data_IF_943202736335
#
_entry.id   IF_943202736335
#
_cell.length_a   1.000
_cell.length_b   1.000
_cell.length_c   1.000
_cell.angle_alpha   90.00
_cell.angle_beta   90.00
_cell.angle_gamma   90.00
#
_symmetry.space_group_name_H-M   'P 1'
#
loop_
_entity.id
_entity.type
_entity.pdbx_description
1 polymer ?
#
# COMPACT_ATOMS: atom_id res chain seq x y z
N UNK A 1 -19.06 10.06 -9.82
CA UNK A 1 -18.06 9.16 -9.67
C UNK A 1 -17.76 9.67 -8.47
N UNK A 2 -16.81 7.98 -7.80
CA UNK A 2 -16.41 8.56 -6.70
C UNK A 2 -14.99 8.74 -6.89
N UNK A 3 -14.40 9.45 -7.55
CA UNK A 3 -13.15 10.19 -8.31
C UNK A 3 -12.86 10.89 -6.98
N UNK A 4 -11.61 10.45 -6.47
CA UNK A 4 -10.79 11.52 -5.87
C UNK A 4 -9.31 11.54 -5.71
N UNK A 5 -8.64 10.85 -6.83
CA UNK A 5 -6.98 10.95 -6.88
C UNK A 5 -6.75 11.95 -7.71
N UNK A 6 -5.67 12.67 -7.70
CA UNK A 6 -5.44 13.70 -8.30
C UNK A 6 -4.06 13.93 -7.76
N UNK A 7 -3.18 14.66 -8.63
CA UNK A 7 -1.90 15.01 -8.85
C UNK A 7 -1.54 16.08 -10.01
N UNK A 8 -0.74 17.42 -9.21
CA UNK A 8 -0.50 18.29 -10.75
C UNK A 8 0.42 19.35 -9.93
N UNK A 9 1.64 19.60 -11.39
CA UNK A 9 2.68 20.07 -11.02
C UNK A 9 2.49 21.58 -11.31
N UNK A 10 2.74 22.52 -10.60
CA UNK A 10 2.65 24.25 -10.61
C UNK A 10 4.10 25.01 -10.62
N UNK A 11 3.91 26.00 -12.07
CA UNK A 11 5.12 26.14 -12.48
C UNK A 11 5.04 27.38 -12.34
N UNK A 12 6.04 28.26 -12.09
CA UNK A 12 6.16 30.05 -12.25
C UNK A 12 5.17 30.78 -11.03
N UNK A 13 5.57 30.53 -10.50
CA UNK A 13 4.52 30.88 -9.02
C UNK A 13 5.59 31.43 -7.89
N UNK A 14 6.77 31.62 -8.06
CA UNK A 14 7.53 31.88 -6.78
C UNK A 14 7.04 33.11 -5.54
N UNK A 15 6.78 33.32 -4.81
CA UNK A 15 7.07 34.36 -3.83
C UNK A 15 5.32 34.60 -3.77
N UNK A 16 4.34 33.85 -4.84
CA UNK A 16 2.87 33.98 -4.00
C UNK A 16 2.58 32.90 -3.77
N UNK A 17 0.86 33.26 -3.17
CA UNK A 17 0.48 32.63 -2.03
C UNK A 17 -1.26 32.54 -3.14
N UNK A 18 -1.34 31.40 -3.62
CA UNK A 18 -2.12 30.14 -4.14
C UNK A 18 -3.54 29.69 -3.57
N UNK A 19 -4.55 29.97 -3.19
CA UNK A 19 -5.47 28.86 -3.02
C UNK A 19 -5.61 27.98 -4.31
N UNK A 20 -6.19 26.68 -3.95
CA UNK A 20 -6.58 26.04 -4.97
C UNK A 20 -8.35 25.28 -4.34
N UNK A 21 -8.38 25.03 -5.22
CA UNK A 21 -10.13 24.24 -4.81
C UNK A 21 -10.48 23.82 -5.98
N UNK A 22 -11.46 22.61 -4.96
CA UNK A 22 -11.39 21.10 -5.84
C UNK A 22 -12.76 21.04 -5.73
N UNK A 23 -13.51 19.86 -6.40
CA UNK A 23 -15.20 19.24 -5.91
C UNK A 23 -14.67 19.07 -4.39
N UNK A 24 -15.91 19.05 -3.65
CA UNK A 24 -15.96 18.85 -2.03
C UNK A 24 -15.45 17.06 -1.95
N UNK A 25 -14.98 17.06 -1.00
CA UNK A 25 -14.11 15.56 -0.45
C UNK A 25 -12.88 15.14 -1.70
N UNK A 26 -12.22 15.81 -1.91
CA UNK A 26 -11.08 16.17 -2.70
C UNK A 26 -10.36 16.14 -2.04
N UNK A 27 -10.04 17.40 -1.03
CA UNK A 27 -8.70 17.12 -0.11
C UNK A 27 -8.75 16.76 1.12
N UNK A 28 -7.77 16.43 1.30
CA UNK A 28 -7.43 15.26 2.71
C UNK A 28 -7.21 16.58 3.97
N UNK A 29 -7.39 15.72 4.91
CA UNK A 29 -7.59 17.03 6.22
C UNK A 29 -6.57 17.84 6.41
N UNK A 30 -4.94 17.61 5.86
CA UNK A 30 -3.97 18.27 5.80
C UNK A 30 -3.39 18.81 4.19
N UNK A 31 -4.45 19.16 3.90
CA UNK A 31 -4.38 19.83 2.35
C UNK A 31 -3.87 18.71 0.98
N UNK A 32 -2.92 19.20 0.97
CA UNK A 32 -1.97 18.51 -0.15
C UNK A 32 -1.16 17.70 -0.03
N UNK A 33 -0.33 16.47 -0.74
CA UNK A 33 1.03 16.05 -0.35
C UNK A 33 1.64 17.30 -1.38
N UNK A 34 2.66 17.46 -0.54
CA UNK A 34 3.76 18.85 -1.44
C UNK A 34 4.91 17.96 -1.54
N UNK A 35 5.72 18.11 -2.77
CA UNK A 35 7.32 17.59 -2.88
C UNK A 35 8.06 18.48 -4.44
N UNK A 36 8.66 18.80 -4.26
CA UNK A 36 9.81 19.41 -4.79
C UNK A 36 10.41 18.90 -5.99
N UNK A 37 10.74 17.15 -5.59
CA UNK A 37 11.34 16.04 -6.37
C UNK A 37 10.96 15.25 -6.75
N UNK A 38 9.64 14.76 -6.26
CA UNK A 38 8.49 13.84 -6.38
C UNK A 38 9.11 12.19 -5.65
N UNK A 39 9.98 12.25 -4.62
CA UNK A 39 10.58 11.41 -3.75
C UNK A 39 10.16 12.01 -2.03
N UNK A 40 10.22 13.27 -1.94
CA UNK A 40 9.90 13.29 -0.69
C UNK A 40 8.60 14.55 -0.14
N UNK A 41 8.05 13.69 0.27
CA UNK A 41 6.38 14.25 0.38
C UNK A 41 6.14 15.35 2.00
N UNK A 42 5.82 16.10 1.80
CA UNK A 42 4.95 16.91 3.13
C UNK A 42 3.82 17.21 3.05
N UNK A 43 3.00 17.35 4.13
CA UNK A 43 1.89 18.12 3.50
C UNK A 43 1.67 19.41 3.98
N UNK A 44 0.63 20.52 2.89
CA UNK A 44 0.61 21.71 3.05
C UNK A 44 -0.01 21.97 4.05
N UNK A 45 -0.31 21.21 5.16
CA UNK A 45 -1.02 21.63 6.57
C UNK A 45 -2.05 22.94 6.57
N UNK A 46 -2.58 23.28 5.74
CA UNK A 46 -3.61 24.12 5.24
C UNK A 46 -5.17 23.87 4.50
N UNK A 47 -5.57 22.62 5.18
CA UNK A 47 -6.41 21.93 4.75
C UNK A 47 -7.87 23.01 5.34
N UNK A 48 -8.23 24.22 5.25
CA UNK A 48 -9.33 25.10 5.29
C UNK A 48 -10.83 24.39 5.35
N UNK A 49 -10.88 23.47 4.38
CA UNK A 49 -12.24 22.52 3.90
C UNK A 49 -12.38 22.03 3.25
N UNK A 50 -13.33 20.66 3.09
CA UNK A 50 -13.05 19.62 2.82
C UNK A 50 -12.52 19.81 1.21
N UNK A 51 -12.75 20.76 0.73
CA UNK A 51 -12.53 20.89 -0.73
C UNK A 51 -11.48 22.31 -1.04
N UNK A 52 -10.48 22.61 -0.24
CA UNK A 52 -9.54 23.59 -0.72
C UNK A 52 -8.41 23.48 0.04
N UNK A 53 -7.11 24.37 -0.56
CA UNK A 53 -6.02 24.27 0.53
C UNK A 53 -5.20 25.93 0.11
N UNK A 54 -4.73 26.16 0.41
CA UNK A 54 -3.98 27.14 0.30
C UNK A 54 -2.42 27.24 0.52
N UNK A 55 -1.03 27.53 -0.51
CA UNK A 55 0.25 27.24 -0.37
C UNK A 55 0.63 28.90 -0.60
N UNK A 56 1.71 29.40 -0.04
CA UNK A 56 2.92 30.25 -0.54
C UNK A 56 4.09 29.95 -0.45
N UNK A 57 4.22 30.05 -1.62
CA UNK A 57 5.53 29.85 -3.02
C UNK A 57 6.36 30.43 -2.36
N UNK A 58 7.59 29.75 -1.86
CA UNK A 58 8.91 30.37 -1.84
C UNK A 58 9.21 31.43 -2.75
N UNK A 59 10.47 32.57 -2.45
CA UNK A 59 11.25 33.18 -3.44
C UNK A 59 11.76 32.70 -4.57
N UNK A 60 12.36 31.17 -4.42
CA UNK A 60 12.68 30.15 -5.13
C UNK A 60 11.93 29.30 -5.80
N UNK A 61 10.85 28.93 -5.57
CA UNK A 61 10.05 27.67 -5.77
C UNK A 61 9.02 27.97 -6.81
N UNK A 62 9.91 27.62 -7.97
CA UNK A 62 9.46 27.80 -9.36
C UNK A 62 8.46 26.33 -9.56
N UNK A 63 8.59 25.34 -9.21
CA UNK A 63 8.43 24.03 -9.56
C UNK A 63 8.32 23.28 -8.39
N UNK A 64 6.50 22.82 -8.21
CA UNK A 64 5.89 22.30 -7.09
C UNK A 64 4.93 21.27 -7.48
N UNK A 65 5.31 20.06 -7.21
CA UNK A 65 4.34 19.06 -7.28
C UNK A 65 3.28 18.63 -5.96
N UNK A 66 1.81 18.64 -6.30
CA UNK A 66 0.88 18.68 -5.30
C UNK A 66 0.09 17.10 -5.69
N UNK A 67 -0.53 16.37 -4.96
CA UNK A 67 -0.89 15.46 -5.03
C UNK A 67 -2.19 14.95 -3.98
N UNK A 68 -2.90 14.11 -3.87
CA UNK A 68 -4.22 13.88 -2.89
C UNK A 68 -3.09 12.94 -1.74
N UNK A 69 -2.66 12.56 -2.08
CA UNK A 69 -1.51 11.86 -0.93
C UNK A 69 0.11 11.58 -1.34
N UNK A 70 0.58 11.35 -0.65
CA UNK A 70 2.47 11.40 -0.77
C UNK A 70 2.47 9.64 -2.13
N UNK A 71 2.76 10.19 -3.15
CA UNK A 71 3.35 9.42 -4.62
C UNK A 71 4.04 8.53 -4.14
N UNK A 72 4.05 7.35 -4.77
CA UNK A 72 5.05 6.11 -4.75
C UNK A 72 5.20 5.87 -6.25
N UNK A 73 5.91 6.47 -6.93
CA UNK A 73 6.53 6.48 -8.65
C UNK A 73 7.44 5.17 -8.53
N UNK A 74 7.19 4.36 -9.77
CA UNK A 74 8.55 3.12 -10.38
C UNK A 74 10.06 3.41 -9.54
N UNK A 75 10.09 4.38 -9.80
CA UNK A 75 11.32 4.64 -10.10
C UNK A 75 12.26 4.99 -8.39
N UNK A 76 11.37 5.18 -7.64
CA UNK A 76 11.67 5.04 -6.28
C UNK A 76 11.46 3.98 -5.73
N UNK A 77 11.25 2.64 -6.75
CA UNK A 77 11.13 1.31 -5.94
C UNK A 77 12.84 1.06 -6.60
N UNK A 78 12.73 1.27 -8.19
CA UNK A 78 14.41 1.25 -8.55
C UNK A 78 15.06 1.91 -7.43
N UNK A 79 15.01 2.67 -7.07
CA UNK A 79 16.10 3.75 -6.23
C UNK A 79 16.55 3.12 -4.70
N UNK A 80 14.98 2.59 -4.24
CA UNK A 80 14.96 1.86 -3.23
C UNK A 80 15.73 0.62 -2.65
N UNK A 81 15.93 -0.59 -4.07
CA UNK A 81 16.57 -2.10 -4.41
C UNK A 81 17.74 -1.56 -4.23
N UNK A 82 18.02 -0.07 -5.45
CA UNK A 82 19.45 0.09 -5.89
C UNK A 82 20.37 0.15 -4.64
N UNK A 83 19.81 0.80 -3.55
CA UNK A 83 20.47 1.39 -2.43
C UNK A 83 20.75 0.22 -1.17
N UNK A 84 19.97 -1.39 -1.60
CA UNK A 84 20.30 -2.11 -0.76
C UNK A 84 20.84 -3.25 -1.50
N UNK A 85 21.32 -2.98 -2.85
CA UNK A 85 21.50 -4.06 -3.62
C UNK A 85 21.04 -5.32 -3.92
N UNK A 86 19.71 -5.24 -4.35
CA UNK A 86 18.50 -5.85 -4.74
C UNK A 86 18.14 -5.64 -5.85
N UNK A 87 18.24 -6.95 -6.42
CA UNK A 87 18.19 -7.11 -8.38
C UNK A 87 16.77 -6.94 -8.70
N UNK A 88 16.15 -5.58 -8.80
CA UNK A 88 15.06 -5.88 -9.69
C UNK A 88 14.61 -6.32 -11.04
N UNK A 89 13.94 -7.51 -11.18
CA UNK A 89 13.64 -8.18 -12.37
C UNK A 89 12.32 -7.78 -13.08
N UNK A 90 11.98 -8.14 -14.21
CA UNK A 90 11.28 -7.62 -15.05
C UNK A 90 9.99 -9.03 -14.78
N UNK A 91 8.59 -8.73 -14.15
CA UNK A 91 7.86 -9.76 -14.17
C UNK A 91 6.99 -10.32 -15.37
N UNK A 92 6.19 -9.29 -15.95
CA UNK A 92 5.65 -9.09 -17.19
C UNK A 92 5.30 -7.93 -17.44
N UNK A 93 4.54 -7.80 -18.50
CA UNK A 93 4.01 -6.42 -19.43
C UNK A 93 2.83 -6.42 -18.53
N UNK A 94 1.83 -5.34 -18.06
CA UNK A 94 0.54 -5.00 -17.95
C UNK A 94 -0.12 -4.89 -19.33
N UNK A 95 -1.32 -4.83 -18.99
CA UNK A 95 -1.95 -5.12 -20.04
C UNK A 95 -2.00 -4.08 -21.63
N UNK A 96 -1.43 -2.90 -21.05
CA UNK A 96 -1.18 -1.62 -21.93
C UNK A 96 0.15 -1.73 -22.42
N UNK A 97 1.13 -2.47 -21.33
CA UNK A 97 2.29 -2.84 -21.83
C UNK A 97 4.06 -1.75 -20.73
N UNK A 98 3.25 -1.70 -19.73
CA UNK A 98 3.86 -0.87 -18.54
C UNK A 98 4.50 -2.34 -18.09
N UNK A 99 6.08 -1.81 -18.09
CA UNK A 99 6.63 -3.26 -17.19
C UNK A 99 6.09 -3.62 -15.94
N UNK A 100 5.67 -4.88 -15.46
CA UNK A 100 5.54 -4.99 -13.80
C UNK A 100 6.74 -5.53 -13.18
N UNK A 101 7.74 -4.64 -12.28
CA UNK A 101 8.87 -4.58 -11.73
C UNK A 101 8.69 -5.58 -10.62
N UNK A 102 9.38 -7.16 -10.17
CA UNK A 102 9.28 -7.41 -9.57
C UNK A 102 10.78 -7.28 -8.25
N UNK A 103 11.13 -8.11 -7.21
CA UNK A 103 12.34 -8.27 -6.29
C UNK A 103 11.58 -9.45 -5.39
N UNK A 104 12.73 -10.41 -5.61
CA UNK A 104 12.99 -11.57 -4.24
C UNK A 104 14.38 -11.14 -3.77
N UNK A 105 14.12 -11.18 -2.24
CA UNK A 105 15.14 -11.07 -1.37
C UNK A 105 14.97 -12.26 -0.15
N UNK A 106 16.30 -12.38 -0.54
CA UNK A 106 16.51 -13.85 0.61
C UNK A 106 16.67 -14.98 -0.28
N UNK A 107 16.80 -16.21 0.23
CA UNK A 107 17.06 -17.57 -0.37
C UNK A 107 16.06 -18.91 0.58
N UNK A 108 15.79 -18.77 1.29
CA UNK A 108 14.81 -19.39 1.54
C UNK A 108 13.84 -19.91 1.00
N UNK A 109 13.36 -21.28 1.20
CA UNK A 109 12.35 -22.24 0.34
C UNK A 109 10.89 -21.61 0.59
N UNK A 110 10.43 -21.20 1.61
CA UNK A 110 9.35 -20.11 2.05
C UNK A 110 8.99 -19.21 1.24
N UNK A 111 7.75 -19.00 0.62
CA UNK A 111 7.82 -17.19 -0.03
C UNK A 111 6.89 -16.80 1.20
N UNK A 112 7.31 -15.50 1.53
CA UNK A 112 6.11 -14.57 1.46
C UNK A 112 5.91 -13.64 0.69
N UNK A 113 4.51 -13.45 0.08
CA UNK A 113 4.46 -12.44 -1.11
C UNK A 113 3.89 -11.18 -0.73
N UNK A 114 4.41 -10.46 -0.87
CA UNK A 114 3.96 -8.92 -0.75
C UNK A 114 3.18 -8.18 -2.36
N UNK A 115 2.21 -8.11 -2.25
CA UNK A 115 1.88 -7.38 -3.63
C UNK A 115 0.98 -5.84 -3.11
N UNK A 116 1.48 -4.88 -3.66
CA UNK A 116 0.02 -3.37 -3.26
C UNK A 116 -0.31 -2.85 -4.76
N UNK A 117 -0.84 -1.89 -5.09
CA UNK A 117 -1.28 -1.01 -5.78
C UNK A 117 -2.07 -2.05 -7.00
N UNK A 118 -3.24 -3.01 -6.68
CA UNK A 118 -4.15 -3.45 -7.13
C UNK A 118 -5.11 -2.42 -7.50
N UNK A 119 -4.84 -1.18 -6.56
CA UNK A 119 -5.77 -0.22 -7.33
C UNK A 119 -4.91 0.96 -7.35
N UNK A 120 -4.32 1.36 -8.55
CA UNK A 120 -3.33 2.36 -8.75
C UNK A 120 -3.04 3.47 -7.67
N UNK A 121 -4.08 4.03 -7.12
CA UNK A 121 -3.94 5.34 -6.37
C UNK A 121 -3.16 5.24 -4.88
N UNK A 122 -3.47 3.66 -4.77
CA UNK A 122 -3.15 3.52 -3.01
C UNK A 122 -1.84 3.31 -2.76
N UNK A 123 -0.77 4.52 -2.82
CA UNK A 123 0.18 4.38 -2.58
C UNK A 123 0.95 3.91 -1.34
N UNK A 124 0.43 4.48 -0.27
CA UNK A 124 1.03 4.07 0.94
C UNK A 124 1.45 2.59 1.59
N UNK A 125 0.60 1.62 0.62
CA UNK A 125 1.20 0.46 1.08
C UNK A 125 2.42 0.46 0.59
N UNK A 126 2.99 1.18 -0.92
CA UNK A 126 4.37 0.90 -1.10
C UNK A 126 5.33 1.10 -0.01
N UNK A 127 5.05 2.34 0.91
CA UNK A 127 6.42 2.39 2.02
C UNK A 127 6.33 1.41 2.88
N UNK A 128 5.01 0.88 3.35
CA UNK A 128 4.59 0.12 4.11
C UNK A 128 5.44 -1.12 3.46
N UNK A 129 6.03 -1.86 2.24
CA UNK A 129 6.40 -2.23 1.31
C UNK A 129 8.16 -2.32 1.95
N UNK A 130 8.79 -1.47 1.81
CA UNK A 130 9.93 -0.69 2.08
C UNK A 130 9.95 -0.83 3.48
N UNK A 131 9.55 -0.82 4.41
CA UNK A 131 9.37 -1.20 6.04
C UNK A 131 9.57 -3.03 6.06
N UNK A 132 9.06 -3.72 5.54
CA UNK A 132 9.15 -4.86 5.60
C UNK A 132 10.42 -5.43 5.13
N UNK A 133 10.51 -5.16 3.68
CA UNK A 133 11.75 -5.17 2.98
C UNK A 133 13.25 -4.68 3.87
N UNK A 134 12.92 -3.87 4.34
CA UNK A 134 14.41 -3.28 5.43
C UNK A 134 14.28 -3.66 6.40
N UNK A 135 13.17 -4.31 7.33
CA UNK A 135 13.49 -5.49 8.38
C UNK A 135 13.96 -6.53 8.20
N UNK A 136 13.60 -7.22 6.92
CA UNK A 136 13.78 -8.41 6.54
C UNK A 136 15.27 -8.37 6.25
N UNK A 137 15.54 -7.38 5.21
CA UNK A 137 17.10 -7.61 5.19
C UNK A 137 17.97 -7.28 6.34
N UNK A 138 17.72 -6.75 7.47
CA UNK A 138 18.41 -7.02 8.76
C UNK A 138 18.37 -7.88 9.98
N UNK A 139 17.02 -8.67 9.51
CA UNK A 139 16.83 -9.67 10.78
C UNK A 139 16.05 -10.52 9.89
N UNK A 140 16.71 -11.72 8.92
CA UNK A 140 15.32 -12.45 8.08
C UNK A 140 14.75 -13.35 8.77
N UNK A 141 13.45 -13.70 8.44
CA UNK A 141 12.90 -15.46 9.22
C UNK A 141 13.39 -16.08 8.54
N UNK A 142 14.07 -17.42 8.99
CA UNK A 142 14.49 -18.60 8.46
C UNK A 142 13.86 -19.44 7.56
N UNK A 143 14.75 -19.79 6.33
CA UNK A 143 14.59 -20.85 5.80
C UNK A 143 12.97 -19.61 4.35
N UNK A 144 12.69 -18.64 4.83
CA UNK A 144 12.26 -17.81 4.02
C UNK A 144 12.64 -17.03 3.13
N UNK A 145 11.65 -16.47 1.65
CA UNK A 145 12.31 -15.47 0.93
C UNK A 145 10.89 -14.47 1.00
N UNK A 146 11.33 -13.39 0.53
CA UNK A 146 10.18 -12.23 0.29
C UNK A 146 9.90 -12.22 -1.13
N UNK A 147 9.00 -12.38 -1.86
CA UNK A 147 8.33 -11.74 -2.95
C UNK A 147 8.29 -10.96 -3.25
N UNK A 148 8.49 -9.24 -3.39
CA UNK A 148 7.56 -8.13 -3.53
C UNK A 148 7.26 -7.47 -4.67
N UNK A 149 5.97 -7.36 -4.89
CA UNK A 149 5.59 -6.86 -5.99
C UNK A 149 4.88 -5.54 -6.07
N UNK A 150 5.22 -4.61 -6.32
CA UNK A 150 4.50 -3.03 -5.98
C UNK A 150 3.49 -2.94 -6.74
N UNK A 151 3.46 -3.40 -8.09
CA UNK A 151 2.26 -2.57 -8.84
C UNK A 151 1.90 -3.34 -9.66
N UNK A 152 0.89 -4.07 -8.82
CA UNK A 152 -0.06 -4.79 -9.84
C UNK A 152 -0.91 -4.42 -10.89
N UNK A 153 -1.57 -2.60 -10.92
CA UNK A 153 -2.04 -1.87 -11.91
C UNK A 153 -1.20 -1.27 -12.62
N UNK A 154 0.19 -1.97 -12.69
CA UNK A 154 1.61 -0.72 -13.36
C UNK A 154 0.72 0.20 -14.56
N UNK A 155 -0.04 -0.19 -15.42
CA UNK A 155 -0.70 0.96 -16.70
C UNK A 155 -1.29 2.21 -15.56
N UNK A 156 -2.36 1.86 -14.72
CA UNK A 156 -2.51 2.71 -13.71
C UNK A 156 -2.09 3.68 -13.14
N UNK A 157 -0.80 2.88 -12.70
CA UNK A 157 -0.01 4.00 -11.51
C UNK A 157 1.14 5.08 -12.51
N UNK A 158 1.47 4.21 -13.72
CA UNK A 158 2.35 5.31 -14.92
C UNK A 158 0.97 6.15 -15.67
N UNK A 159 -0.17 5.82 -15.71
CA UNK A 159 -1.21 6.93 -16.02
C UNK A 159 -1.43 7.97 -14.79
N UNK A 160 -1.44 7.56 -13.65
CA UNK A 160 -1.99 8.49 -12.96
C UNK A 160 -3.60 8.21 -12.68
N UNK A 161 -4.05 7.06 -12.71
CA UNK A 161 -5.02 6.27 -12.78
C UNK A 161 -5.35 5.94 -11.18
N UNK A 162 -7.11 6.33 -11.12
CA UNK A 162 -7.63 5.80 -9.23
C UNK A 162 -7.22 4.09 -9.39
N UNK A 163 -7.70 2.96 -10.64
CA UNK A 163 -7.86 1.99 -10.18
C UNK A 163 -9.10 1.08 -9.68
N UNK A 164 -9.42 2.02 -8.99
CA UNK A 164 -11.02 1.65 -8.35
C UNK A 164 -11.89 1.33 -9.20
N UNK A 165 -12.99 0.98 -9.26
CA UNK A 165 -14.16 0.99 -10.39
C UNK A 165 -14.06 0.62 -11.58
N UNK A 166 -12.79 0.26 -12.10
CA UNK A 166 -12.68 -0.30 -13.16
C UNK A 166 -14.09 -1.27 -13.89
N UNK A 167 -14.23 -1.50 -15.29
CA UNK A 167 -15.02 -2.24 -16.23
C UNK A 167 -14.22 -3.59 -16.74
N UNK A 168 -14.55 -4.75 -16.63
CA UNK A 168 -15.73 -5.44 -15.88
C UNK A 168 -15.68 -5.66 -14.49
N UNK A 169 -13.95 -5.20 -14.12
CA UNK A 169 -13.82 -5.51 -12.56
C UNK A 169 -12.57 -4.67 -12.12
N UNK A 170 -11.97 -4.39 -11.00
CA UNK A 170 -10.37 -3.92 -10.70
C UNK A 170 -10.12 -5.16 -10.62
N UNK A 171 -8.76 -4.86 -10.84
CA UNK A 171 -7.51 -5.97 -10.41
C UNK A 171 -7.75 -6.59 -9.27
N UNK A 172 -8.10 -5.86 -7.68
CA UNK A 172 -8.25 -6.88 -7.13
C UNK A 172 -10.16 -7.71 -6.77
N UNK A 173 -10.66 -7.79 -8.18
CA UNK A 173 -11.66 -8.34 -8.62
C UNK A 173 -11.62 -9.54 -9.28
N UNK A 174 -10.51 -9.66 -9.71
CA UNK A 174 -9.88 -10.45 -11.19
C UNK A 174 -9.25 -11.99 -10.39
N UNK A 175 -9.08 -12.40 -9.52
CA UNK A 175 -8.44 -13.72 -9.31
C UNK A 175 -9.32 -15.25 -9.49
N UNK A 176 -10.63 -14.63 -9.95
CA UNK A 176 -11.18 -15.50 -10.76
C UNK A 176 -10.96 -15.98 -12.05
N UNK A 177 -10.93 -14.44 -12.78
CA UNK A 177 -11.49 -14.47 -14.57
C UNK A 177 -9.99 -14.34 -15.16
N UNK A 178 -8.89 -13.82 -14.34
CA UNK A 178 -7.41 -13.40 -14.61
C UNK A 178 -7.58 -12.61 -15.81
N UNK A 179 -8.16 -11.94 -16.29
CA UNK A 179 -7.86 -10.84 -17.43
C UNK A 179 -6.62 -9.87 -17.35
N UNK A 180 -5.84 -9.47 -15.91
CA UNK A 180 -5.29 -9.03 -16.28
C UNK A 180 -4.22 -9.53 -15.71
N UNK A 181 -2.60 -9.10 -16.43
CA UNK A 181 -1.23 -9.75 -16.71
C UNK A 181 -0.85 -9.85 -15.46
N UNK A 182 -0.61 -8.46 -14.45
CA UNK A 182 -0.10 -8.84 -13.10
C UNK A 182 -1.31 -9.52 -12.45
N UNK A 183 -2.40 -9.67 -12.12
CA UNK A 183 -2.93 -10.89 -11.27
C UNK A 183 -2.49 -12.22 -11.68
N UNK A 184 -2.38 -12.72 -12.98
CA UNK A 184 -2.40 -13.75 -13.60
C UNK A 184 -0.57 -14.49 -13.15
N UNK A 185 0.31 -13.45 -12.88
CA UNK A 185 1.52 -13.28 -12.84
C UNK A 185 1.25 -13.72 -11.00
N UNK A 186 0.84 -13.15 -10.04
CA UNK A 186 0.53 -12.91 -8.93
C UNK A 186 -0.08 -14.94 -8.58
N UNK A 187 -0.84 -15.06 -9.21
CA UNK A 187 -1.65 -16.46 -9.10
C UNK A 187 -0.57 -17.19 -9.93
N UNK A 188 0.47 -17.29 -10.69
CA UNK A 188 1.22 -18.52 -10.96
C UNK A 188 2.75 -18.30 -10.11
N UNK A 189 2.82 -17.10 -9.35
CA UNK A 189 4.09 -17.36 -8.24
C UNK A 189 3.51 -17.84 -6.77
N UNK A 190 1.88 -17.43 -6.63
CA UNK A 190 1.64 -18.29 -5.66
C UNK A 190 1.46 -20.06 -5.87
N UNK A 191 0.93 -19.93 -6.84
CA UNK A 191 0.19 -21.87 -7.23
C UNK A 191 1.75 -22.59 -7.37
N UNK A 192 3.01 -21.93 -7.90
CA UNK A 192 4.06 -23.05 -8.44
C UNK A 192 5.04 -22.51 -7.38
N UNK A 193 4.68 -21.98 -5.87
CA UNK A 193 5.96 -22.16 -4.83
C UNK A 193 5.57 -22.39 -3.36
N UNK A 194 6.38 -22.54 -2.63
CA UNK A 194 5.90 -23.04 -1.06
C UNK A 194 5.79 -21.79 -0.15
N UNK A 195 4.47 -21.08 -0.69
CA UNK A 195 4.36 -19.88 0.18
C UNK A 195 3.80 -20.17 1.66
N UNK A 196 4.27 -19.26 2.40
CA UNK A 196 4.22 -19.23 4.07
C UNK A 196 2.75 -18.22 3.92
N UNK A 197 2.85 -17.05 3.40
CA UNK A 197 2.07 -15.97 3.78
C UNK A 197 2.18 -15.16 2.27
N UNK A 198 0.80 -14.14 2.30
CA UNK A 198 0.53 -13.52 1.03
C UNK A 198 0.39 -12.12 1.83
N UNK A 199 0.54 -10.93 1.84
CA UNK A 199 0.30 -9.38 2.10
C UNK A 199 -0.14 -9.08 1.31
N UNK A 200 -1.62 -8.46 0.66
CA UNK A 200 -1.89 -8.02 0.21
C UNK A 200 -2.14 -6.10 0.71
N UNK A 201 -1.42 -5.55 0.03
CA UNK A 201 -1.26 -3.56 1.07
C UNK A 201 -2.44 -2.92 -0.03
N UNK A 202 -3.02 -2.02 0.76
CA UNK A 202 -4.36 -1.26 0.12
C UNK A 202 -4.33 -0.19 1.05
N UNK A 203 -5.14 1.08 0.65
CA UNK A 203 -5.57 1.60 1.08
C UNK A 203 -7.13 1.51 1.44
N UNK A 204 -7.85 2.64 2.35
CA UNK A 204 -8.99 2.25 2.10
C UNK A 204 -9.51 2.99 1.75
N UNK A 205 -10.90 3.44 1.12
CA UNK A 205 -11.81 4.71 0.83
C UNK A 205 -11.01 5.68 1.39
N UNK A 206 -11.62 7.00 0.94
CA UNK A 206 -10.67 8.07 1.07
C UNK A 206 -10.65 8.70 2.15
N UNK A 207 -11.52 9.02 3.14
CA UNK A 207 -11.31 9.55 4.27
C UNK A 207 -12.77 9.39 5.33
N UNK A 208 -12.97 9.44 6.32
CA UNK A 208 -13.34 9.17 7.90
C UNK A 208 -13.72 8.00 8.47
N UNK A 209 -14.20 7.77 9.55
CA UNK A 209 -14.12 6.66 10.33
C UNK A 209 -12.68 5.65 10.24
N UNK A 210 -13.06 5.09 9.96
CA UNK A 210 -12.10 3.46 9.70
C UNK A 210 -11.08 3.89 8.91
N UNK A 211 -11.52 4.68 8.00
CA UNK A 211 -10.47 4.84 6.74
C UNK A 211 -9.18 5.80 7.10
N UNK A 212 -9.50 6.38 8.44
CA UNK A 212 -8.01 7.06 9.12
C UNK A 212 -7.20 6.47 9.69
N UNK A 213 -7.59 4.73 9.77
CA UNK A 213 -6.68 4.28 10.48
C UNK A 213 -6.09 2.89 9.99
N UNK A 214 -4.78 2.54 10.17
CA UNK A 214 -4.53 0.71 9.58
C UNK A 214 -5.56 -0.22 10.37
N UNK A 215 -5.76 -1.22 9.80
CA UNK A 215 -6.58 -2.25 10.07
C UNK A 215 -6.33 -3.09 8.99
N UNK A 216 -6.69 -4.24 9.70
CA UNK A 216 -6.06 -5.70 8.60
C UNK A 216 -7.72 -6.13 8.13
N UNK A 217 -7.74 -6.86 7.22
CA UNK A 217 -9.02 -7.43 7.18
C UNK A 217 -8.53 -9.13 6.70
N UNK A 218 -9.34 -9.75 7.56
CA UNK A 218 -8.87 -10.81 7.75
C UNK A 218 -10.71 -11.67 6.84
N UNK A 219 -9.63 -12.48 6.14
CA UNK A 219 -10.48 -13.59 5.57
C UNK A 219 -10.99 -14.66 4.96
N UNK A 220 -10.95 -15.15 6.31
CA UNK A 220 -10.64 -16.80 6.38
C UNK A 220 -11.23 -17.03 8.32
N UNK A 221 -12.42 -17.93 8.45
CA UNK A 221 -12.53 -18.07 9.58
C UNK A 221 -12.07 -19.14 10.03
N UNK A 222 -11.51 -20.82 9.32
CA UNK A 222 -10.75 -21.43 9.65
C UNK A 222 -8.80 -20.91 10.20
N UNK A 223 -8.25 -19.84 9.66
CA UNK A 223 -7.40 -19.21 10.00
C UNK A 223 -7.66 -17.93 11.21
N UNK A 224 -8.97 -17.83 11.70
CA UNK A 224 -9.35 -16.50 12.14
C UNK A 224 -8.12 -16.24 13.66
N UNK A 225 -8.34 -17.34 14.24
CA UNK A 225 -7.45 -17.09 15.77
C UNK A 225 -5.51 -17.09 15.65
N UNK A 226 -5.10 -17.41 14.49
CA UNK A 226 -4.01 -16.87 13.86
C UNK A 226 -3.96 -15.87 13.57
N UNK A 227 -4.79 -15.26 12.49
CA UNK A 227 -4.92 -13.80 12.25
C UNK A 227 -4.94 -12.77 13.56
N UNK A 228 -5.71 -13.29 14.09
CA UNK A 228 -5.83 -12.40 15.69
C UNK A 228 -4.70 -12.46 16.49
N UNK A 229 -3.83 -13.58 16.47
CA UNK A 229 -2.62 -13.89 16.91
C UNK A 229 -1.72 -12.45 16.55
N UNK A 230 -1.66 -12.98 15.39
CA UNK A 230 -0.91 -11.94 14.24
C UNK A 230 -0.78 -10.56 14.36
N UNK A 231 -2.70 -9.82 14.67
CA UNK A 231 -2.58 -8.59 15.45
C UNK A 231 -2.32 -8.36 16.49
N UNK A 232 -2.57 -9.08 17.34
CA UNK A 232 -1.99 -8.74 18.61
C UNK A 232 -0.22 -8.71 18.72
N UNK A 233 0.10 -9.22 18.03
CA UNK A 233 1.62 -9.40 17.72
C UNK A 233 2.19 -7.85 17.24
N UNK A 234 1.55 -7.72 15.76
CA UNK A 234 1.71 -6.73 15.26
C UNK A 234 1.43 -5.45 16.21
N UNK A 235 0.33 -5.18 17.25
CA UNK A 235 0.24 -4.13 18.07
C UNK A 235 1.27 -3.98 18.92
N UNK A 236 1.85 -4.96 19.60
CA UNK A 236 2.54 -5.02 20.74
C UNK A 236 3.73 -4.28 19.99
N UNK A 237 4.16 -4.80 18.62
CA UNK A 237 5.47 -4.13 17.77
C UNK A 237 5.62 -2.96 17.66
N UNK A 238 4.33 -1.74 17.59
CA UNK A 238 4.06 -0.87 16.95
C UNK A 238 4.75 0.14 17.97
N UNK A 239 6.25 0.66 17.34
CA UNK A 239 6.97 1.81 17.89
C UNK A 239 6.33 3.17 17.99
N UNK A 240 6.70 4.30 18.80
CA UNK A 240 6.28 5.43 18.33
C UNK A 240 6.61 6.72 17.20
N UNK A 241 7.37 6.03 16.51
CA UNK A 241 7.84 6.63 15.28
C UNK A 241 7.12 6.06 13.84
N UNK A 242 6.14 4.79 13.89
CA UNK A 242 5.44 4.27 13.49
C UNK A 242 3.63 4.93 13.81
N UNK A 243 3.03 4.41 12.55
CA UNK A 243 2.00 4.95 12.17
C UNK A 243 0.87 3.97 13.54
N UNK A 244 0.01 4.22 13.90
CA UNK A 244 -0.73 3.73 15.09
C UNK A 244 -1.86 2.56 14.04
N UNK A 245 -1.30 1.44 14.74
CA UNK A 245 -2.41 0.39 14.48
C UNK A 245 -2.98 -0.33 16.24
N UNK A 246 -4.53 -0.56 15.64
CA UNK A 246 -5.47 -1.42 17.17
C UNK A 246 -5.91 -2.86 16.15
N UNK A 247 -5.90 -4.08 16.92
CA UNK A 247 -6.39 -5.00 16.50
C UNK A 247 -8.34 -4.77 16.83
N UNK A 248 -8.52 -3.62 17.50
CA UNK A 248 -10.25 -2.66 17.55
C UNK A 248 -10.22 -2.59 15.85
N UNK A 249 -9.32 -2.13 15.25
CA UNK A 249 -9.69 -1.16 14.04
C UNK A 249 -9.99 -2.62 13.06
N UNK A 250 -9.42 -3.62 12.91
CA UNK A 250 -9.95 -4.84 12.17
C UNK A 250 -10.94 -5.56 11.77
N UNK A 251 -10.92 -6.40 10.36
CA UNK A 251 -12.47 -6.53 10.01
C UNK A 251 -12.50 -7.98 9.73
N UNK A 252 -13.22 -8.41 10.82
CA UNK A 252 -13.41 -9.76 10.71
C UNK A 252 -14.32 -10.12 9.65
N UNK A 253 -14.40 -11.74 8.87
CA UNK A 253 -14.92 -12.24 8.12
C UNK A 253 -16.11 -11.90 8.35
N UNK A 254 -17.37 -11.84 7.60
CA UNK A 254 -19.05 -11.23 7.81
C UNK A 254 -18.98 -10.46 8.45
N UNK A 255 -18.41 -9.15 8.98
CA UNK A 255 -18.42 -8.52 9.15
C UNK A 255 -18.20 -7.19 8.15
N UNK A 256 -19.27 -5.94 8.22
CA UNK A 256 -19.30 -4.80 7.53
C UNK A 256 -19.41 -4.83 5.92
N UNK A 257 -18.44 -5.01 5.15
CA UNK A 257 -18.01 -4.82 3.93
C UNK A 257 -17.54 -6.70 3.66
N UNK A 258 -16.41 -7.07 4.46
CA UNK A 258 -16.20 -8.35 4.37
C UNK A 258 -17.40 -9.30 4.34
N UNK A 259 -18.09 -9.68 3.90
CA UNK A 259 -19.07 -10.51 3.65
C UNK A 259 -19.25 -11.30 2.43
N UNK A 260 -18.36 -11.14 1.71
CA UNK A 260 -17.78 -11.92 0.37
C UNK A 260 -17.54 -13.29 0.32
N UNK A 261 -17.93 -14.07 -0.19
CA UNK A 261 -17.32 -15.47 0.03
C UNK A 261 -17.30 -15.79 -1.21
N UNK A 262 -16.84 -14.87 -2.22
CA UNK A 262 -16.36 -15.12 -3.59
C UNK A 262 -14.48 -14.93 -3.25
N UNK A 263 -13.92 -15.92 -3.91
CA UNK A 263 -12.57 -15.48 -3.66
C UNK A 263 -11.87 -14.74 -5.05
N UNK A 264 -12.40 -13.66 -5.16
CA UNK A 264 -12.12 -12.67 -6.41
C UNK A 264 -10.85 -11.67 -5.51
N UNK A 265 -10.80 -11.54 -4.70
CA UNK A 265 -9.04 -10.61 -4.23
C UNK A 265 -8.26 -11.04 -4.34
N UNK A 266 -7.31 -10.61 -3.86
CA UNK A 266 -5.69 -11.41 -3.71
C UNK A 266 -5.84 -12.69 -2.40
N UNK A 267 -6.23 -11.85 -1.47
CA UNK A 267 -5.81 -12.65 -0.31
C UNK A 267 -6.89 -13.38 -0.23
N UNK A 268 -8.06 -13.65 -0.68
CA UNK A 268 -9.72 -14.15 -0.35
C UNK A 268 -8.71 -15.42 -1.41
N UNK A 269 -8.25 -15.63 -2.40
CA UNK A 269 -8.18 -16.23 -3.43
C UNK A 269 -6.29 -17.16 -2.86
N UNK A 270 -5.31 -16.68 -2.36
CA UNK A 270 -4.40 -16.70 -1.93
C UNK A 270 -4.76 -18.10 -0.58
N UNK A 271 -5.31 -17.38 0.46
CA UNK A 271 -5.65 -18.32 1.47
C UNK A 271 -6.19 -19.83 1.29
N UNK A 272 -6.54 -20.11 0.10
CA UNK A 272 -6.60 -21.55 -0.07
C UNK A 272 -5.90 -22.47 -0.77
N UNK A 273 -4.78 -21.62 -0.99
CA UNK A 273 -3.50 -22.30 -1.47
C UNK A 273 -3.06 -23.64 -0.59
N UNK A 274 -2.68 -24.40 -1.10
CA UNK A 274 -2.16 -25.39 0.17
C UNK A 274 -0.83 -24.86 1.16
N UNK A 275 -0.45 -24.63 2.01
CA UNK A 275 0.69 -24.37 2.60
C UNK A 275 1.04 -22.81 3.14
N UNK A 276 -0.04 -21.79 2.86
CA UNK A 276 -0.54 -20.94 3.22
C UNK A 276 -0.59 -20.43 4.75
N UNK A 277 -0.13 -20.17 5.77
CA UNK A 277 -0.08 -19.98 6.69
C UNK A 277 -1.50 -18.90 6.70
N UNK A 278 -0.79 -17.53 6.44
CA UNK A 278 -1.63 -16.63 6.57
C UNK A 278 -1.57 -15.49 5.34
N UNK A 279 -2.85 -15.09 4.67
CA UNK A 279 -3.25 -14.31 3.31
C UNK A 279 -4.25 -13.62 4.08
N UNK A 280 -3.64 -11.95 4.28
CA UNK A 280 -4.56 -10.88 4.24
C UNK A 280 -4.66 -9.57 3.93
N UNK A 281 -5.75 -8.92 3.54
CA UNK A 281 -5.17 -7.44 3.44
C UNK A 281 -4.94 -6.31 4.48
N UNK A 282 -3.93 -5.62 3.71
CA UNK A 282 -3.38 -4.61 5.10
C UNK A 282 -4.02 -3.27 4.81
N UNK A 283 -5.03 -2.23 5.27
CA UNK A 283 -5.81 -1.14 5.00
C UNK A 283 -4.58 -0.10 5.54
N UNK A 284 -3.64 0.94 4.87
CA UNK A 284 -3.02 1.54 5.19
C UNK A 284 -3.90 3.17 4.77
N UNK A 285 -4.14 3.94 5.78
CA UNK A 285 -4.71 4.98 5.71
C UNK A 285 -4.22 6.24 4.54
N UNK A 286 -4.45 6.83 3.84
CA UNK A 286 -3.96 7.99 3.11
C UNK A 286 -3.90 9.32 3.75
N UNK A 287 -4.26 9.73 4.89
CA UNK A 287 -3.77 10.78 5.70
C UNK A 287 -3.56 10.11 7.36
N UNK A 288 -4.12 9.47 7.54
CA UNK A 288 -4.15 8.98 9.49
C UNK A 288 -5.26 10.41 10.13
N UNK A 289 -4.76 10.57 10.96
CA UNK A 289 -5.55 11.34 12.12
C UNK A 289 -5.23 12.59 12.91
N UNK A 290 -5.16 13.42 13.77
CA UNK A 290 -4.59 14.69 14.45
C UNK A 290 -3.63 13.47 15.74
N UNK A 291 -2.62 13.93 15.10
CA UNK A 291 -1.51 13.01 16.44
C UNK A 291 -1.11 11.35 15.74
N UNK A 292 -1.92 11.27 14.61
CA UNK A 292 -1.38 10.13 13.97
C UNK A 292 -1.33 10.21 12.42
N UNK A 293 -0.79 11.70 12.22
CA UNK A 293 -0.53 12.32 10.70
C UNK A 293 0.40 10.89 9.84
N UNK A 294 0.10 10.57 8.67
CA UNK A 294 1.11 9.92 7.66
C UNK A 294 1.86 10.65 7.28
N UNK A 295 2.82 10.08 6.84
CA UNK A 295 4.15 10.62 6.80
C UNK A 295 5.27 9.46 5.94
N UNK A 296 5.75 9.23 5.53
CA UNK A 296 6.58 7.94 4.73
C UNK A 296 8.02 7.47 5.71
N UNK A 297 8.19 8.07 6.51
CA UNK A 297 9.02 7.96 7.51
C UNK A 297 8.39 6.62 8.69
N UNK A 298 6.86 7.40 8.81
CA UNK A 298 6.53 6.69 9.88
C UNK A 298 5.53 5.85 8.86
N UNK A 299 5.32 5.28 7.66
CA UNK A 299 4.82 4.18 7.06
C UNK A 299 6.07 3.04 6.69
N UNK A 300 7.09 3.38 6.91
CA UNK A 300 8.18 2.76 6.63
C UNK A 300 8.66 1.91 7.70
N UNK A 301 8.33 2.69 8.93
CA UNK A 301 8.23 1.95 10.55
C UNK A 301 7.56 1.15 10.80
N UNK A 302 6.31 1.15 10.11
CA UNK A 302 5.22 0.66 10.85
C UNK A 302 5.10 -0.63 9.55
N UNK A 303 5.97 -0.97 9.18
CA UNK A 303 6.01 -1.97 7.84
C UNK A 303 7.51 -2.54 8.49
N UNK A 304 8.34 -1.82 9.34
CA UNK A 304 9.24 -2.88 9.61
C UNK A 304 8.74 -3.52 11.57
N UNK A 305 7.80 -3.06 11.94
CA UNK A 305 6.83 -3.34 12.77
C UNK A 305 5.71 -4.35 12.69
N UNK A 306 5.37 -4.08 11.47
CA UNK A 306 4.88 -5.50 10.46
C UNK A 306 5.43 -6.67 10.83
N UNK A 307 6.79 -6.83 10.62
CA UNK A 307 7.23 -8.20 9.89
C UNK A 307 8.02 -8.75 11.58
N UNK A 308 8.22 -7.67 12.22
CA UNK A 308 8.35 -8.00 13.76
C UNK A 308 7.17 -8.64 14.56
N UNK A 309 5.65 -8.38 14.37
CA UNK A 309 4.97 -8.77 14.52
C UNK A 309 4.35 -10.15 14.23
N UNK A 310 4.66 -10.16 12.55
CA UNK A 310 4.95 -11.65 11.89
C UNK A 310 5.98 -12.42 12.77
N UNK A 311 7.01 -12.00 13.12
CA UNK A 311 7.99 -13.09 12.94
C UNK A 311 7.21 -13.66 14.73
N UNK A 312 6.93 -12.51 15.11
CA UNK A 312 6.23 -12.87 16.79
C UNK A 312 5.07 -13.73 16.90
N UNK A 313 4.62 -13.89 15.72
CA UNK A 313 3.34 -14.58 15.44
C UNK A 313 2.92 -15.94 15.59
N UNK A 314 4.39 -16.33 14.49
CA UNK A 314 4.68 -17.24 14.27
C UNK A 314 4.97 -18.67 15.22
N UNK A 315 4.54 -19.76 15.12
CA UNK A 315 4.69 -21.29 14.76
C UNK A 315 5.56 -21.62 13.82
N UNK A 316 6.09 -20.50 12.97
CA UNK A 316 6.87 -21.26 11.57
C UNK A 316 8.31 -21.44 11.61
#
# INVERSE_FOLDING_TARGET
GDWFYWAFEVKGAAGKTVSFVMEPGYVGYFGAAVSHDLYHWNWSDTATAANSFTYTFGENENDVFFAHDMLYHPSRFHKFAELRGIKVKHLCDDNKGTPIPYAVIGEGKRNIILTARHHACEATGDYIMEGIIDEYLKNPIPDTRITAIPFIDADGVVAGDQGKNRRPHDHNRDYLDTIYNGVRAVKEIAGNGDVLAVLDLHSPWHISGRNDKIFCVRNSEEKLDDMRLFGRCFEESITPDAMKYSTKNDIDPGVEWNIGKERTSCSSFCRDIPGVELAFTLETTYFGEPGNVVSQEKLVATGRCFLEGFRNSAPF
#
